data_IF_606462196098
#
_entry.id   IF_606462196098
#
_cell.length_a   1.000
_cell.length_b   1.000
_cell.length_c   1.000
_cell.angle_alpha   90.00
_cell.angle_beta   90.00
_cell.angle_gamma   90.00
#
_symmetry.space_group_name_H-M   'P 1'
#
loop_
_entity.id
_entity.type
_entity.pdbx_description
1 polymer ?
#
# COMPACT_ATOMS: atom_id res chain seq x y z
N UNK A 1 -6.48 23.30 25.14
CA UNK A 1 -7.90 24.28 25.15
C UNK A 1 -8.23 23.98 23.53
N UNK A 2 -9.27 23.19 23.62
CA UNK A 2 -9.44 23.35 21.42
C UNK A 2 -10.39 24.44 21.18
N UNK A 3 -10.03 25.57 20.14
CA UNK A 3 -11.08 26.51 19.70
C UNK A 3 -12.18 25.70 19.67
N UNK A 4 -13.42 26.39 19.57
CA UNK A 4 -14.97 26.02 19.19
C UNK A 4 -14.88 26.51 17.99
N UNK A 5 -15.19 25.79 16.78
CA UNK A 5 -16.14 25.75 15.38
C UNK A 5 -16.85 25.55 15.41
N UNK A 6 -17.81 27.20 14.71
CA UNK A 6 -18.97 27.22 14.45
C UNK A 6 -19.18 27.86 13.24
N UNK A 7 -20.06 27.01 12.47
CA UNK A 7 -20.81 27.48 11.09
C UNK A 7 -21.26 28.43 11.15
N UNK A 8 -21.71 29.38 11.92
CA UNK A 8 -22.25 30.60 11.92
C UNK A 8 -21.15 31.99 11.31
N UNK A 9 -19.97 31.32 11.44
CA UNK A 9 -18.67 32.25 11.63
C UNK A 9 -18.31 32.15 9.84
N UNK A 10 -18.82 31.19 9.39
CA UNK A 10 -18.84 30.94 7.88
C UNK A 10 -19.74 31.75 6.86
N UNK A 11 -19.40 32.78 6.18
CA UNK A 11 -19.53 33.10 5.25
C UNK A 11 -19.85 32.53 4.12
N UNK A 12 -18.87 31.60 3.59
CA UNK A 12 -18.61 30.97 2.33
C UNK A 12 -18.70 29.18 3.32
N UNK A 13 -19.00 28.26 2.70
CA UNK A 13 -18.69 27.15 2.54
C UNK A 13 -17.90 26.26 1.42
N UNK A 14 -16.87 25.76 1.06
CA UNK A 14 -16.05 25.10 0.10
C UNK A 14 -16.71 23.88 0.57
N UNK A 15 -16.87 23.41 -0.74
CA UNK A 15 -16.61 21.66 -0.70
C UNK A 15 -16.14 20.88 -1.58
N UNK A 16 -15.51 20.03 -1.00
CA UNK A 16 -14.43 18.77 -1.87
C UNK A 16 -15.71 18.57 -3.42
N UNK A 17 -15.38 17.67 -4.15
CA UNK A 17 -16.10 17.34 -5.10
C UNK A 17 -16.19 15.72 -4.99
N UNK A 18 -14.89 14.85 -5.51
CA UNK A 18 -14.99 13.83 -5.77
C UNK A 18 -14.74 12.87 -4.05
N UNK A 19 -15.60 12.19 -3.58
CA UNK A 19 -15.94 11.38 -2.47
C UNK A 19 -16.43 12.33 -1.39
N UNK A 20 -17.03 13.52 -1.43
CA UNK A 20 -17.66 14.94 -0.47
C UNK A 20 -18.66 15.00 -1.03
N UNK A 21 -18.95 15.56 -2.25
CA UNK A 21 -20.30 16.20 -3.25
C UNK A 21 -20.56 14.52 -3.94
N UNK A 22 -19.60 14.43 -5.13
CA UNK A 22 -20.18 13.08 -5.33
C UNK A 22 -19.40 11.65 -4.88
N UNK A 23 -20.69 11.08 -4.88
CA UNK A 23 -20.05 9.52 -4.30
C UNK A 23 -20.25 8.80 -5.50
N UNK A 24 -19.32 7.92 -5.33
CA UNK A 24 -18.60 6.92 -5.78
C UNK A 24 -19.22 5.38 -5.08
N UNK A 25 -19.60 4.57 -6.18
CA UNK A 25 -19.37 3.55 -6.46
C UNK A 25 -18.41 2.63 -5.56
N UNK A 26 -17.15 2.54 -4.35
CA UNK A 26 -16.03 2.07 -4.34
C UNK A 26 -15.84 0.75 -4.66
N UNK A 27 -16.62 0.08 -4.67
CA UNK A 27 -16.24 -1.67 -4.99
C UNK A 27 -16.00 -1.79 -6.69
N UNK A 28 -16.68 -0.70 -7.50
CA UNK A 28 -16.43 -0.48 -9.03
C UNK A 28 -15.47 0.38 -9.64
N UNK A 29 -15.02 1.28 -8.84
CA UNK A 29 -14.65 2.60 -9.01
C UNK A 29 -13.27 1.60 -8.42
N UNK A 30 -12.92 1.00 -7.45
CA UNK A 30 -11.80 0.53 -6.87
C UNK A 30 -11.15 -0.89 -8.24
N UNK A 31 -12.08 -1.29 -8.69
CA UNK A 31 -11.66 -2.26 -9.46
C UNK A 31 -11.36 -1.39 -10.94
N UNK A 32 -12.15 -0.01 -11.83
CA UNK A 32 -12.05 -0.27 -12.73
C UNK A 32 -10.24 1.17 -12.48
N UNK A 33 -9.62 0.99 -11.24
CA UNK A 33 -8.82 2.06 -11.03
C UNK A 33 -7.24 1.05 -11.37
N UNK A 34 -7.86 -0.30 -10.45
CA UNK A 34 -6.90 -1.32 -10.46
C UNK A 34 -6.55 -2.02 -12.45
N UNK A 35 -7.82 -2.54 -12.40
CA UNK A 35 -7.80 -3.14 -13.83
C UNK A 35 -6.79 -1.76 -15.16
N UNK A 36 -7.13 -0.40 -14.55
CA UNK A 36 -6.27 0.45 -15.77
C UNK A 36 -4.41 0.50 -15.27
N UNK A 37 -4.82 0.01 -13.84
CA UNK A 37 -3.20 0.28 -13.53
C UNK A 37 -2.22 -1.02 -14.02
N UNK A 38 -3.31 -2.18 -13.86
CA UNK A 38 -2.69 -3.71 -14.53
C UNK A 38 -2.84 -3.93 -15.86
N UNK A 39 -3.26 -2.87 -16.38
CA UNK A 39 -3.48 -3.16 -17.94
C UNK A 39 -1.82 -2.36 -18.29
N UNK A 40 -2.05 -1.41 -18.08
CA UNK A 40 -0.42 -0.39 -18.32
C UNK A 40 0.72 -0.98 -17.96
N UNK A 41 1.15 -1.50 -16.88
CA UNK A 41 2.09 -2.21 -16.17
C UNK A 41 2.18 -3.84 -17.45
N UNK A 42 1.27 -4.46 -17.68
CA UNK A 42 1.35 -5.86 -18.45
C UNK A 42 1.41 -5.09 -19.58
N UNK A 43 0.99 -4.86 -20.27
CA UNK A 43 1.21 -3.84 -21.44
C UNK A 43 2.17 -3.05 -22.14
N UNK A 44 2.57 -2.07 -21.14
CA UNK A 44 3.60 -1.01 -21.49
C UNK A 44 4.90 -1.61 -20.50
N UNK A 45 4.80 -1.79 -19.43
CA UNK A 45 6.16 -2.59 -18.20
C UNK A 45 6.87 -3.87 -18.39
N UNK A 46 5.88 -4.81 -19.08
CA UNK A 46 5.97 -6.31 -19.76
C UNK A 46 6.00 -6.76 -18.44
N UNK A 47 4.87 -6.49 -16.87
CA UNK A 47 4.68 -7.39 -16.21
C UNK A 47 3.53 -8.64 -16.52
N UNK A 48 3.98 -9.94 -15.99
CA UNK A 48 3.43 -10.70 -15.71
C UNK A 48 1.86 -10.69 -15.39
N UNK A 49 0.78 -11.28 -16.70
CA UNK A 49 -0.60 -11.33 -17.36
C UNK A 49 -1.54 -11.80 -16.00
N UNK A 50 -0.79 -12.42 -14.94
CA UNK A 50 -2.18 -12.82 -14.08
C UNK A 50 -1.88 -11.51 -13.19
N UNK A 51 -1.52 -10.23 -13.35
CA UNK A 51 -1.68 -9.06 -12.55
C UNK A 51 -3.01 -8.85 -13.22
N UNK A 52 -3.84 -8.96 -14.16
CA UNK A 52 -4.97 -9.01 -14.46
C UNK A 52 -6.15 -9.70 -14.13
N UNK A 53 -5.67 -10.57 -13.12
CA UNK A 53 -6.64 -11.83 -12.77
C UNK A 53 -7.26 -11.22 -11.28
N UNK A 54 -8.14 -10.67 -10.87
CA UNK A 54 -8.60 -10.14 -10.01
C UNK A 54 -9.90 -11.50 -10.08
N UNK A 55 -9.87 -11.84 -8.06
CA UNK A 55 -10.71 -12.58 -7.56
C UNK A 55 -11.16 -11.71 -6.49
N UNK A 56 -12.63 -11.74 -6.20
CA UNK A 56 -13.86 -10.73 -5.43
C UNK A 56 -13.02 -10.84 -3.81
N UNK A 57 -12.16 -11.75 -3.36
CA UNK A 57 -11.34 -12.30 -2.50
C UNK A 57 -10.71 -10.97 -2.06
N UNK A 58 -9.70 -10.52 -2.88
CA UNK A 58 -8.57 -9.72 -2.90
C UNK A 58 -9.20 -8.50 -2.48
N UNK A 59 -10.46 -7.90 -2.44
CA UNK A 59 -10.70 -6.48 -2.23
C UNK A 59 -10.90 -6.04 -0.71
N UNK A 60 -10.95 -7.31 0.47
CA UNK A 60 -11.11 -7.09 1.59
C UNK A 60 -9.66 -6.96 1.94
N UNK A 61 -8.29 -6.83 1.12
CA UNK A 61 -7.01 -6.92 1.11
C UNK A 61 -7.08 -5.06 1.82
N UNK A 62 -7.72 -4.03 1.03
CA UNK A 62 -7.19 -2.84 0.79
C UNK A 62 -8.34 -2.08 1.67
N UNK A 63 -7.60 -1.25 2.39
CA UNK A 63 -8.10 -0.52 3.85
C UNK A 63 -7.15 0.95 3.84
N UNK A 64 -8.18 1.66 3.98
CA UNK A 64 -7.57 2.83 4.26
C UNK A 64 -6.22 3.04 4.88
N UNK A 65 -5.56 4.04 5.14
CA UNK A 65 -4.27 4.11 5.71
C UNK A 65 -3.04 3.11 5.72
N UNK A 66 -3.16 2.15 5.20
CA UNK A 66 -2.15 1.47 4.72
C UNK A 66 -0.62 2.05 4.33
N UNK A 67 0.68 1.26 4.67
CA UNK A 67 1.87 1.76 4.41
C UNK A 67 2.45 1.02 3.59
N UNK A 68 2.55 1.16 2.23
CA UNK A 68 3.52 0.15 1.99
C UNK A 68 4.71 0.34 2.02
N UNK A 69 5.96 -0.51 2.56
CA UNK A 69 7.34 -0.04 3.12
C UNK A 69 8.00 -0.93 1.63
N UNK A 70 8.22 -0.28 0.87
CA UNK A 70 9.05 -0.49 -0.08
C UNK A 70 10.90 -1.24 -0.01
N UNK A 71 10.76 -0.66 1.18
CA UNK A 71 12.40 -1.49 1.43
C UNK A 71 12.50 -2.85 2.11
N UNK A 72 11.00 -3.68 2.10
CA UNK A 72 11.09 -5.18 2.86
C UNK A 72 9.57 -5.10 2.37
N UNK A 73 8.93 -4.53 1.06
CA UNK A 73 8.08 -5.15 0.48
C UNK A 73 6.53 -5.32 1.25
N UNK A 74 6.90 -4.85 2.66
CA UNK A 74 5.59 -5.31 3.70
C UNK A 74 4.64 -4.10 3.21
N UNK A 75 3.72 -4.68 3.43
CA UNK A 75 1.95 -3.70 3.80
C UNK A 75 1.60 -3.68 4.94
N UNK A 76 1.81 -2.68 5.79
CA UNK A 76 1.83 -2.41 7.25
C UNK A 76 0.32 -1.52 7.42
N UNK A 77 -0.24 -1.90 8.39
CA UNK A 77 -1.41 -1.03 9.49
C UNK A 77 -1.05 -0.95 10.82
N UNK A 78 -0.62 0.57 10.76
CA UNK A 78 -0.63 1.15 11.99
C UNK A 78 -1.55 1.48 12.74
N UNK A 79 -1.33 1.67 14.27
CA UNK A 79 -1.78 2.51 15.12
C UNK A 79 -1.76 3.89 15.04
N UNK A 80 -1.82 4.86 15.67
CA UNK A 80 -2.03 5.73 16.13
C UNK A 80 -0.34 6.65 16.96
N UNK A 81 -0.04 5.58 17.71
CA UNK A 81 1.46 5.69 18.36
C UNK A 81 2.18 4.79 17.45
N UNK A 82 2.06 4.23 16.25
CA UNK A 82 3.42 3.87 15.31
C UNK A 82 3.55 2.31 15.77
N UNK A 83 2.55 1.34 16.57
CA UNK A 83 2.81 0.04 16.46
C UNK A 83 1.87 -0.55 15.48
N UNK A 84 2.53 -1.39 14.85
CA UNK A 84 2.18 -2.10 13.57
C UNK A 84 1.00 -2.92 14.14
N UNK A 85 0.57 -3.31 13.78
CA UNK A 85 -1.31 -3.88 14.40
C UNK A 85 -1.21 -5.22 12.99
N UNK A 86 -1.02 -4.76 12.17
CA UNK A 86 -0.73 -6.60 11.04
C UNK A 86 0.37 -5.80 10.07
N UNK A 87 0.56 -6.86 9.03
CA UNK A 87 1.48 -6.54 8.36
C UNK A 87 1.61 -8.01 7.33
N UNK A 88 1.49 -7.66 6.16
CA UNK A 88 1.67 -8.22 5.21
C UNK A 88 3.16 -8.55 4.40
N UNK A 89 3.80 -9.07 4.10
CA UNK A 89 4.55 -9.45 3.06
C UNK A 89 4.00 -10.08 1.49
N UNK A 90 4.18 -8.88 0.50
CA UNK A 90 3.27 -9.11 -0.89
C UNK A 90 1.26 -9.59 -0.56
N UNK A 91 1.00 -10.40 -0.67
CA UNK A 91 -0.59 -10.64 -0.23
C UNK A 91 -0.47 -11.68 0.85
N UNK A 92 0.86 -11.91 1.49
CA UNK A 92 0.39 -13.37 2.45
C UNK A 92 0.94 -12.30 4.02
N UNK A 93 -0.50 -12.97 4.94
CA UNK A 93 -0.12 -12.21 6.13
C UNK A 93 0.49 -12.92 7.06
N UNK A 94 1.58 -12.00 8.02
CA UNK A 94 2.73 -12.40 8.44
C UNK A 94 2.03 -12.73 10.06
N UNK A 95 2.81 -13.55 10.75
CA UNK A 95 2.58 -14.08 11.68
C UNK A 95 2.66 -13.50 13.27
N UNK A 96 2.28 -13.33 14.21
CA UNK A 96 2.41 -12.57 15.35
C UNK A 96 3.68 -13.09 15.59
N UNK A 97 4.87 -13.89 15.04
CA UNK A 97 6.10 -14.31 15.87
C UNK A 97 7.23 -13.94 14.53
N UNK A 98 6.60 -13.61 13.46
CA UNK A 98 7.28 -13.39 12.41
C UNK A 98 7.05 -11.76 12.55
N UNK A 99 5.83 -11.04 12.60
CA UNK A 99 6.01 -9.52 13.61
C UNK A 99 6.74 -8.89 14.21
N UNK A 100 6.74 -10.01 15.01
CA UNK A 100 7.76 -9.39 16.78
C UNK A 100 9.31 -10.22 15.91
N UNK A 101 9.97 -10.83 15.19
CA UNK A 101 10.97 -11.25 14.72
C UNK A 101 11.39 -10.33 14.16
N UNK A 102 10.18 -8.98 13.02
CA UNK A 102 10.88 -8.12 12.04
C UNK A 102 11.04 -7.03 12.78
N UNK A 103 9.68 -6.66 13.58
CA UNK A 103 9.64 -5.13 14.16
C UNK A 103 10.00 -5.20 15.78
N UNK A 104 10.60 -6.09 16.21
CA UNK A 104 10.79 -6.00 17.62
C UNK A 104 9.68 -6.39 17.96
N UNK A 105 10.00 -6.61 19.70
CA UNK A 105 8.68 -7.18 20.57
C UNK A 105 7.54 -6.13 21.27
N UNK A 106 8.28 -5.07 20.93
CA UNK A 106 6.99 -3.57 20.91
C UNK A 106 6.35 -3.25 19.35
N UNK A 107 6.98 -4.10 18.11
CA UNK A 107 6.43 -3.77 16.64
C UNK A 107 6.51 -2.18 16.48
N UNK A 108 7.28 -1.62 16.78
CA UNK A 108 7.25 -0.23 16.50
C UNK A 108 7.70 -0.49 14.53
N UNK A 109 7.59 0.53 13.94
CA UNK A 109 7.73 0.49 12.88
C UNK A 109 8.89 1.92 12.60
N UNK A 110 9.79 1.28 12.13
CA UNK A 110 11.13 2.15 12.15
C UNK A 110 10.76 3.82 11.42
N UNK A 111 10.17 4.09 10.71
CA UNK A 111 9.69 5.23 9.99
C UNK A 111 8.90 6.46 10.32
N UNK A 112 8.04 5.53 11.90
CA UNK A 112 6.85 6.25 12.27
C UNK A 112 7.40 7.89 12.77
N UNK A 113 8.39 7.81 13.48
CA UNK A 113 8.83 9.26 14.10
C UNK A 113 9.29 10.29 12.30
N UNK A 114 9.46 10.14 11.32
CA UNK A 114 9.35 10.40 10.53
C UNK A 114 8.87 10.70 9.60
N UNK A 115 7.63 9.96 9.24
CA UNK A 115 5.97 10.51 8.78
C UNK A 115 5.49 12.14 8.55
N UNK A 116 6.17 12.41 7.72
CA UNK A 116 5.56 13.73 7.37
C UNK A 116 4.98 13.89 6.72
N UNK A 117 4.85 13.15 5.40
CA UNK A 117 4.42 13.12 3.99
C UNK A 117 3.51 11.78 3.51
N UNK A 118 3.04 11.60 2.63
CA UNK A 118 2.62 10.49 2.41
C UNK A 118 3.67 9.43 1.53
N UNK A 119 4.71 10.15 1.14
CA UNK A 119 6.16 9.36 1.08
C UNK A 119 7.30 9.63 1.04
N UNK A 120 8.09 9.40 1.75
CA UNK A 120 9.66 9.81 2.36
C UNK A 120 10.49 8.97 1.16
N UNK A 121 11.26 10.48 1.22
CA UNK A 121 12.41 9.80 -0.15
C UNK A 121 14.04 9.55 0.58
N UNK A 122 14.86 8.36 0.83
CA UNK A 122 16.20 8.75 1.03
C UNK A 122 17.43 7.95 0.01
N UNK A 123 18.15 9.22 -0.36
CA UNK A 123 19.17 9.00 -1.13
C UNK A 123 18.57 9.38 -2.66
N UNK A 124 17.15 9.87 -2.82
CA UNK A 124 16.31 9.19 -4.25
C UNK A 124 15.55 8.54 -4.43
N UNK A 125 15.23 7.37 -3.38
CA UNK A 125 14.38 6.33 -3.59
C UNK A 125 13.45 6.88 -2.37
N UNK A 126 12.11 6.20 -2.61
CA UNK A 126 10.78 6.12 -2.07
C UNK A 126 10.99 5.12 -1.07
N UNK A 127 10.85 5.40 -0.03
CA UNK A 127 11.22 4.39 0.98
C UNK A 127 9.63 3.67 1.35
N UNK A 128 9.11 4.76 1.68
CA UNK A 128 7.64 4.37 1.66
C UNK A 128 6.20 4.84 1.22
N UNK A 129 5.21 4.41 1.32
CA UNK A 129 3.88 5.21 0.41
C UNK A 129 2.82 4.65 1.33
N UNK A 130 2.16 5.70 1.97
CA UNK A 130 1.08 5.96 2.72
C UNK A 130 -0.45 6.39 1.46
N UNK A 131 -1.16 5.14 2.03
CA UNK A 131 -2.57 4.73 0.99
C UNK A 131 -3.85 5.66 1.88
N UNK A 132 -3.83 7.21 1.84
CA UNK A 132 -4.99 7.66 2.47
C UNK A 132 -6.20 8.20 1.49
N UNK A 133 -6.44 7.56 0.79
CA UNK A 133 -7.23 8.23 -0.04
C UNK A 133 -7.97 7.03 -1.05
N UNK A 134 -8.79 6.98 -1.59
CA UNK A 134 -9.90 5.89 -2.24
C UNK A 134 -9.67 5.94 -3.81
N UNK A 135 -8.38 6.79 -4.59
CA UNK A 135 -7.94 6.76 -5.62
C UNK A 135 -6.43 6.00 -6.07
N UNK A 136 -6.07 5.82 -4.41
CA UNK A 136 -4.46 5.06 -4.42
C UNK A 136 -4.77 3.71 -3.91
N UNK A 137 -5.55 3.27 -3.50
CA UNK A 137 -5.64 2.53 -2.84
C UNK A 137 -5.98 1.01 -3.11
N UNK A 138 -6.31 1.17 -4.09
CA UNK A 138 -6.51 -0.30 -5.10
C UNK A 138 -5.02 -0.52 -5.63
N UNK A 139 -3.97 0.48 -5.56
CA UNK A 139 -2.63 0.37 -6.11
C UNK A 139 -1.81 -0.30 -4.86
N UNK A 140 -2.66 -0.24 -3.30
CA UNK A 140 -1.75 -1.13 -2.76
C UNK A 140 -1.93 -2.79 -2.65
N UNK A 141 -2.42 -3.39 -3.13
CA UNK A 141 -2.88 -4.36 -3.73
C UNK A 141 -2.27 -4.88 -4.79
N UNK A 142 -2.14 -4.25 -5.75
CA UNK A 142 -1.56 -4.45 -7.12
C UNK A 142 -0.12 -4.24 -6.14
N UNK A 143 0.96 -3.86 -5.44
CA UNK A 143 1.74 -3.67 -4.51
C UNK A 143 2.02 -4.86 -3.89
N UNK A 144 1.21 -5.53 -3.52
CA UNK A 144 1.41 -6.29 -3.02
C UNK A 144 1.36 -7.56 -3.61
N UNK A 145 0.77 -7.88 -4.96
CA UNK A 145 1.12 -8.77 -5.78
C UNK A 145 2.01 -8.84 -6.71
N UNK A 146 2.40 -7.59 -6.84
CA UNK A 146 3.73 -7.74 -7.56
C UNK A 146 5.18 -8.30 -6.72
N UNK A 147 4.96 -7.82 -5.42
CA UNK A 147 5.96 -8.71 -4.44
C UNK A 147 5.63 -9.80 -4.51
N UNK A 148 4.45 -10.64 -4.72
CA UNK A 148 4.18 -12.14 -4.59
C UNK A 148 4.89 -12.67 -5.91
N UNK A 149 5.25 -11.73 -6.86
CA UNK A 149 6.07 -12.14 -8.34
C UNK A 149 6.74 -12.37 -8.60
N UNK A 150 7.75 -11.37 -7.82
CA UNK A 150 8.97 -11.34 -7.49
C UNK A 150 9.38 -12.20 -6.78
N UNK A 151 8.74 -12.44 -5.51
CA UNK A 151 9.27 -13.10 -4.61
C UNK A 151 9.13 -15.15 -5.83
N UNK A 152 8.19 -15.32 -6.06
CA UNK A 152 7.98 -16.41 -7.31
C UNK A 152 9.52 -16.23 -8.68
N UNK A 153 9.52 -15.24 -8.75
CA UNK A 153 10.78 -15.38 -9.43
C UNK A 153 12.15 -15.60 -8.70
N UNK A 154 12.53 -15.21 -7.57
CA UNK A 154 13.59 -15.51 -6.65
C UNK A 154 13.40 -16.37 -6.34
N UNK A 155 12.69 -17.41 -5.94
CA UNK A 155 12.20 -18.93 -5.76
C UNK A 155 12.72 -19.72 -6.90
N UNK A 156 12.27 -19.27 -7.74
CA UNK A 156 12.38 -20.39 -9.48
C UNK A 156 13.92 -20.20 -9.30
N UNK A 157 14.41 -18.89 -9.38
CA UNK A 157 15.88 -17.92 -10.02
C UNK A 157 16.95 -19.31 -8.60
N UNK A 158 16.60 -19.18 -7.18
CA UNK A 158 17.52 -19.90 -6.39
C UNK A 158 17.34 -21.43 -6.61
N UNK A 159 16.30 -22.04 -6.84
CA UNK A 159 15.90 -23.15 -7.22
C UNK A 159 16.40 -23.73 -8.69
N UNK A 160 16.71 -23.11 -9.77
CA UNK A 160 17.79 -23.37 -10.74
C UNK A 160 18.68 -23.04 -10.86
N UNK A 161 19.25 -22.35 -9.75
CA UNK A 161 21.05 -22.48 -9.04
C UNK A 161 21.51 -20.73 -10.32
N UNK A 162 20.23 -20.02 -10.44
CA UNK A 162 20.55 -18.94 -11.36
C UNK A 162 20.44 -17.66 -10.34
N UNK A 163 21.51 -17.34 -9.31
CA UNK A 163 21.58 -15.93 -9.12
C UNK A 163 21.20 -14.53 -10.02
N UNK A 164 20.71 -13.70 -9.35
CA UNK A 164 20.36 -12.62 -10.40
C UNK A 164 20.27 -11.43 -8.67
N UNK A 165 21.42 -10.78 -9.41
CA UNK A 165 21.43 -9.49 -8.33
C UNK A 165 20.36 -8.37 -8.48
N UNK A 166 20.29 -7.93 -7.63
CA UNK A 166 18.75 -7.25 -7.38
C UNK A 166 19.11 -5.86 -8.22
N UNK A 167 18.78 -5.31 -8.91
CA UNK A 167 18.67 -4.02 -9.53
C UNK A 167 17.01 -4.08 -10.33
N UNK A 168 16.34 -3.91 -9.37
CA UNK A 168 14.74 -3.27 -9.67
C UNK A 168 13.82 -2.99 -8.51
N UNK A 169 14.39 -1.93 -7.54
CA UNK A 169 13.98 -0.79 -7.14
C UNK A 169 14.19 0.93 -7.39
#
# INVERSE_FOLDING_TARGET
>A
MSEYFSLSDCDVIGFDLDHTLCRYHLKETSRLIYESFARYLVEHKGYDKDLLNLTPATWDFCFKGLVVDLEDGNIVKLAEDGTVLRATHGTNDLSTEELMKHYGPKREWKHFNSLSTSFTRSGGMVIYYFYDNYFDLPGALLCGKVVDMLHKVICVLITTGIFICRSIF
#
